data_IF_386180263849
#
_entry.id   IF_386180263849
#
_cell.length_a   1.000
_cell.length_b   1.000
_cell.length_c   1.000
_cell.angle_alpha   90.00
_cell.angle_beta   90.00
_cell.angle_gamma   90.00
#
_symmetry.space_group_name_H-M   'P 1'
#
loop_
_entity.id
_entity.type
_entity.pdbx_description
1 polymer ?
#
# COMPACT_ATOMS: atom_id res chain seq x y z
N UNK A 1 -24.20 -14.75 53.06
CA UNK A 1 -24.55 -13.48 51.89
C UNK A 1 -23.31 -12.80 52.06
N UNK A 2 -23.28 -11.54 52.91
CA UNK A 2 -22.06 -10.92 52.83
C UNK A 2 -20.80 -11.22 52.47
N UNK A 3 -20.13 -12.36 52.59
CA UNK A 3 -18.61 -13.07 51.95
C UNK A 3 -19.11 -13.80 50.58
N UNK A 4 -20.25 -14.24 50.36
CA UNK A 4 -20.18 -14.43 48.50
C UNK A 4 -20.10 -12.83 48.18
N UNK A 5 -20.60 -12.41 48.45
CA UNK A 5 -20.81 -10.45 48.15
C UNK A 5 -19.74 -9.70 47.65
N UNK A 6 -18.80 -9.91 48.61
CA UNK A 6 -17.98 -10.10 48.39
C UNK A 6 -16.42 -10.18 47.46
N UNK A 7 -16.57 -11.78 47.47
CA UNK A 7 -15.93 -12.43 46.24
C UNK A 7 -16.61 -11.97 45.14
N UNK A 8 -17.69 -11.73 44.90
CA UNK A 8 -18.29 -11.33 43.63
C UNK A 8 -18.11 -10.40 42.98
N UNK A 9 -17.44 -9.12 43.90
CA UNK A 9 -17.18 -7.68 43.85
C UNK A 9 -15.71 -8.05 43.30
N UNK A 10 -14.78 -8.64 44.26
CA UNK A 10 -13.35 -8.80 43.52
C UNK A 10 -13.31 -9.27 42.51
N UNK A 11 -13.94 -10.67 42.14
CA UNK A 11 -13.88 -11.42 40.87
C UNK A 11 -14.28 -10.29 39.79
N UNK A 12 -15.29 -9.77 39.59
CA UNK A 12 -15.94 -8.54 38.83
C UNK A 12 -14.70 -7.32 38.59
N UNK A 13 -13.74 -6.73 39.39
CA UNK A 13 -12.93 -5.94 39.67
C UNK A 13 -11.48 -6.35 38.58
N UNK A 14 -11.15 -7.75 38.95
CA UNK A 14 -10.38 -8.62 38.09
C UNK A 14 -10.15 -8.38 36.64
N UNK A 15 -11.78 -8.43 35.99
CA UNK A 15 -12.30 -8.50 34.86
C UNK A 15 -12.41 -7.06 34.36
N UNK A 16 -12.12 -6.18 34.49
CA UNK A 16 -12.30 -4.78 34.21
C UNK A 16 -10.58 -4.30 34.13
N UNK A 17 -9.75 -5.01 34.52
CA UNK A 17 -8.00 -4.83 34.53
C UNK A 17 -7.69 -5.15 33.08
N UNK A 18 -8.12 -5.37 31.59
CA UNK A 18 -7.56 -6.12 30.92
C UNK A 18 -7.71 -4.96 29.16
N UNK A 19 -7.43 -3.41 29.52
CA UNK A 19 -7.58 -2.83 28.68
C UNK A 19 -6.02 -2.13 29.08
N UNK A 20 -5.41 -2.58 29.10
CA UNK A 20 -3.95 -1.73 28.75
C UNK A 20 -3.67 -1.56 27.53
N UNK A 21 -4.36 -0.59 26.81
CA UNK A 21 -3.89 0.35 26.09
C UNK A 21 -2.17 0.48 26.10
N UNK A 22 -1.11 -0.27 25.25
CA UNK A 22 -0.04 0.12 24.91
C UNK A 22 0.25 1.15 24.40
N UNK A 23 0.11 2.69 25.14
CA UNK A 23 0.39 3.74 24.83
C UNK A 23 1.91 4.15 24.97
N UNK A 24 2.31 3.14 23.82
CA UNK A 24 3.39 3.28 22.89
C UNK A 24 3.52 3.82 21.94
N UNK A 25 3.70 4.84 21.13
CA UNK A 25 4.20 6.03 20.04
C UNK A 25 4.07 4.61 19.20
N UNK A 26 3.04 4.57 18.31
CA UNK A 26 2.59 3.87 17.30
C UNK A 26 3.56 4.25 16.01
N UNK A 27 4.33 3.00 15.13
CA UNK A 27 4.99 3.29 14.10
C UNK A 27 4.23 4.24 13.00
N UNK A 28 4.97 5.66 12.54
CA UNK A 28 4.39 6.33 11.78
C UNK A 28 4.59 5.50 10.04
N UNK A 29 3.65 5.08 9.45
CA UNK A 29 4.03 4.46 8.21
C UNK A 29 3.37 5.68 7.38
N UNK A 30 4.17 6.11 6.16
CA UNK A 30 3.86 6.83 4.81
C UNK A 30 3.28 6.43 3.70
N UNK A 31 2.89 6.35 3.15
CA UNK A 31 2.69 6.09 1.57
C UNK A 31 1.92 7.02 0.63
N UNK A 32 2.70 6.91 -0.67
CA UNK A 32 2.34 8.14 -1.43
C UNK A 32 1.12 8.32 -1.61
N UNK A 33 0.50 6.79 -2.45
CA UNK A 33 -0.80 7.35 -3.05
C UNK A 33 -1.36 5.89 -2.33
N UNK A 34 -3.02 5.75 -2.64
CA UNK A 34 -4.01 5.01 -2.08
C UNK A 34 -3.69 3.61 -2.14
N UNK A 35 -3.07 3.23 -3.34
CA UNK A 35 -3.09 1.40 -3.46
C UNK A 35 -1.83 0.81 -2.35
N UNK A 36 -0.83 1.90 -1.78
CA UNK A 36 0.33 1.64 -1.22
C UNK A 36 -0.51 1.69 0.19
N UNK A 37 -1.17 3.00 0.31
CA UNK A 37 -1.75 2.77 1.45
C UNK A 37 -2.96 2.01 1.73
N UNK A 38 -3.82 1.81 1.10
CA UNK A 38 -4.84 0.35 1.40
C UNK A 38 -4.10 -0.42 1.73
N UNK A 39 -3.14 -1.15 0.83
CA UNK A 39 -2.29 -2.43 1.39
C UNK A 39 -2.06 -2.40 3.08
N UNK A 40 -1.18 -0.86 3.30
CA UNK A 40 -0.57 -0.71 4.63
C UNK A 40 -1.87 -1.23 5.74
N UNK A 41 -3.46 -0.25 5.99
CA UNK A 41 -3.84 -0.30 6.11
C UNK A 41 -4.79 -1.67 6.22
N UNK A 42 -4.85 -2.19 5.24
CA UNK A 42 -5.46 -3.68 5.46
C UNK A 42 -4.43 -4.82 6.32
N UNK A 43 -3.20 -4.50 6.15
CA UNK A 43 -1.97 -5.62 6.56
C UNK A 43 -1.92 -4.96 8.06
N UNK A 44 -1.69 -4.00 8.78
CA UNK A 44 -0.98 -3.58 9.95
C UNK A 44 -2.36 -2.88 10.48
N UNK A 45 -3.47 -2.67 9.98
CA UNK A 45 -4.71 -1.96 10.69
C UNK A 45 -4.58 -0.92 11.49
N UNK A 46 -4.66 -1.20 12.88
CA UNK A 46 -4.60 0.16 13.62
C UNK A 46 -3.33 0.18 14.90
N UNK A 47 -2.13 -0.36 14.27
CA UNK A 47 -0.94 -0.69 14.60
C UNK A 47 -0.06 0.22 14.27
N UNK A 48 -0.32 0.98 13.68
CA UNK A 48 0.69 1.88 12.50
C UNK A 48 -0.47 3.14 12.96
N UNK A 49 0.49 4.29 12.87
CA UNK A 49 -0.19 5.35 12.63
C UNK A 49 0.32 5.82 10.91
N UNK A 50 -0.85 5.24 9.88
CA UNK A 50 -0.64 5.61 8.76
C UNK A 50 -0.87 7.17 7.97
N UNK A 51 -0.41 7.61 7.35
CA UNK A 51 -0.93 8.81 6.54
C UNK A 51 -0.66 8.50 4.88
N UNK A 52 -1.36 9.21 4.29
CA UNK A 52 -1.06 9.15 2.80
C UNK A 52 -0.23 10.61 2.76
N UNK A 53 0.13 10.24 1.89
CA UNK A 53 0.73 12.11 1.21
C UNK A 53 0.07 12.79 0.30
N UNK A 54 0.28 12.39 -0.76
CA UNK A 54 -0.58 12.73 -1.94
C UNK A 54 -2.33 11.78 -1.45
N UNK A 55 -2.70 13.55 -1.37
CA UNK A 55 -4.14 13.42 -0.90
C UNK A 55 -5.31 13.37 -1.96
N UNK A 56 -6.59 12.78 -1.92
CA UNK A 56 -7.07 12.43 -2.59
C UNK A 56 -7.76 13.73 -3.65
N UNK A 57 -8.09 13.62 -4.86
CA UNK A 57 -7.97 14.49 -5.93
C UNK A 57 -6.69 15.61 -5.91
N UNK A 58 -5.33 15.40 -5.55
CA UNK A 58 -4.29 15.88 -6.09
C UNK A 58 -3.81 14.64 -7.38
N UNK A 59 -2.99 16.07 -8.03
CA UNK A 59 -2.50 15.29 -9.33
C UNK A 59 -1.15 14.80 -8.58
N UNK A 60 -0.73 13.31 -8.80
CA UNK A 60 0.18 12.63 -8.20
C UNK A 60 1.41 12.72 -8.98
N UNK A 61 1.25 13.35 -10.46
CA UNK A 61 2.68 13.26 -11.30
C UNK A 61 3.32 15.14 -11.26
N UNK A 62 2.57 15.74 -10.39
CA UNK A 62 2.80 17.41 -9.89
C UNK A 62 3.04 17.50 -8.49
N UNK A 63 2.86 16.73 -7.45
CA UNK A 63 3.26 16.65 -6.52
C UNK A 63 4.65 16.88 -5.62
N UNK A 64 4.67 17.92 -5.30
CA UNK A 64 6.35 18.47 -4.92
C UNK A 64 5.38 18.15 -3.17
N UNK A 65 6.08 17.59 -2.04
CA UNK A 65 6.28 17.54 -1.15
C UNK A 65 6.55 18.68 0.00
N UNK A 66 5.62 19.02 0.52
CA UNK A 66 5.79 20.40 1.19
C UNK A 66 6.98 20.24 2.57
N UNK A 67 7.87 21.36 3.19
CA UNK A 67 8.69 20.93 3.99
C UNK A 67 7.98 20.43 5.35
N UNK A 68 7.39 20.42 5.30
CA UNK A 68 6.21 19.83 6.44
C UNK A 68 5.92 18.03 6.53
N UNK A 69 5.99 17.68 5.12
CA UNK A 69 5.46 16.33 5.00
C UNK A 69 6.82 16.00 4.53
N UNK A 70 8.30 16.41 3.88
CA UNK A 70 9.40 16.34 4.13
C UNK A 70 9.67 15.47 5.71
N UNK A 71 9.58 16.27 6.58
CA UNK A 71 10.03 16.69 7.84
C UNK A 71 9.50 14.99 8.50
N UNK A 72 8.30 14.89 8.56
CA UNK A 72 7.07 13.97 8.48
C UNK A 72 7.91 12.36 7.77
N UNK A 73 7.97 12.46 6.93
CA UNK A 73 8.52 11.27 6.46
C UNK A 73 9.89 11.01 6.48
N UNK A 74 10.91 11.62 6.93
CA UNK A 74 12.21 11.44 7.27
C UNK A 74 11.91 10.87 9.23
N UNK A 75 10.76 11.05 9.76
CA UNK A 75 10.31 10.69 11.04
C UNK A 75 9.66 9.15 11.06
N UNK A 76 9.39 9.08 9.81
CA UNK A 76 8.78 7.87 10.06
C UNK A 76 9.45 6.36 10.01
N UNK A 77 8.65 5.83 10.51
CA UNK A 77 9.45 4.35 10.54
C UNK A 77 9.51 3.23 9.38
N UNK A 78 8.43 3.92 8.42
CA UNK A 78 8.38 3.18 7.23
C UNK A 78 8.11 3.83 5.66
N UNK A 79 8.54 4.60 4.66
CA UNK A 79 7.97 4.97 3.88
C UNK A 79 7.67 4.50 2.47
N UNK A 80 6.66 4.60 1.62
CA UNK A 80 6.48 3.85 0.41
C UNK A 80 5.98 4.74 -0.23
N UNK A 81 6.52 4.41 -1.38
CA UNK A 81 6.35 5.00 -2.79
C UNK A 81 6.55 4.31 -3.70
N UNK A 82 6.33 4.97 -5.20
CA UNK A 82 6.03 3.99 -6.01
C UNK A 82 7.11 3.72 -7.30
N UNK A 83 8.00 4.85 -7.49
CA UNK A 83 9.01 4.56 -8.17
C UNK A 83 9.68 6.11 -8.41
N UNK A 84 11.18 6.34 -9.06
CA UNK A 84 11.46 7.67 -9.08
C UNK A 84 10.91 8.08 -10.05
N UNK A 85 10.38 7.53 -10.98
CA UNK A 85 9.85 8.20 -12.38
C UNK A 85 8.31 8.24 -11.77
N UNK A 86 7.79 8.59 -10.87
CA UNK A 86 6.67 9.09 -10.70
C UNK A 86 6.87 10.11 -9.23
N UNK A 87 7.69 10.10 -8.20
CA UNK A 87 7.95 10.37 -6.68
C UNK A 87 9.32 10.80 -7.45
N UNK A 88 10.18 11.37 -7.98
CA UNK A 88 11.76 11.51 -8.26
C UNK A 88 12.13 12.55 -6.92
N UNK A 89 11.22 13.04 -5.93
CA UNK A 89 11.83 13.40 -4.78
C UNK A 89 12.17 12.90 -3.92
N UNK A 90 11.34 11.50 -3.71
CA UNK A 90 11.00 10.54 -2.63
C UNK A 90 12.57 9.77 -2.15
N UNK A 91 13.21 9.85 -2.60
CA UNK A 91 14.78 8.68 -3.19
C UNK A 91 15.47 9.94 -2.50
N UNK A 92 15.28 11.39 -2.54
CA UNK A 92 16.37 12.20 -1.78
C UNK A 92 15.76 13.24 -0.36
N UNK A 93 14.85 12.40 0.34
CA UNK A 93 14.83 13.07 1.40
C UNK A 93 15.70 12.83 2.47
N UNK A 94 15.88 11.48 2.03
CA UNK A 94 16.80 10.77 3.04
C UNK A 94 16.03 10.33 4.50
N UNK A 95 14.60 9.63 4.21
CA UNK A 95 14.35 8.78 5.53
C UNK A 95 14.87 7.42 5.67
N UNK A 96 14.85 6.83 6.87
CA UNK A 96 15.62 5.60 7.52
C UNK A 96 15.31 4.61 6.75
N UNK A 97 13.98 4.30 6.33
CA UNK A 97 13.40 3.05 6.34
C UNK A 97 12.82 3.51 4.74
N UNK A 98 13.14 3.07 3.45
CA UNK A 98 12.14 3.39 2.32
C UNK A 98 12.46 2.60 1.28
N UNK A 99 10.83 1.94 0.86
CA UNK A 99 10.75 0.78 0.06
C UNK A 99 10.11 1.62 -1.32
N UNK A 100 10.46 1.80 -2.18
CA UNK A 100 10.40 1.90 -3.70
C UNK A 100 10.29 0.12 -3.92
N UNK A 101 8.60 0.55 -4.51
CA UNK A 101 7.82 -0.56 -5.26
C UNK A 101 8.62 -1.17 -6.57
N UNK A 102 9.02 0.13 -7.27
CA UNK A 102 9.18 -0.21 -8.52
C UNK A 102 10.54 -1.15 -8.87
N UNK A 103 11.46 -1.32 -7.78
CA UNK A 103 12.79 -1.86 -7.60
C UNK A 103 12.35 -3.62 -6.87
N UNK A 104 10.88 -3.63 -6.47
CA UNK A 104 10.55 -5.41 -5.96
C UNK A 104 11.01 -6.31 -6.89
N UNK A 105 11.48 -7.33 -6.92
CA UNK A 105 11.93 -8.40 -8.52
C UNK A 105 10.81 -8.82 -8.51
N UNK A 106 10.67 -8.77 -9.52
CA UNK A 106 9.26 -9.44 -10.51
C UNK A 106 8.99 -8.66 -10.74
N UNK A 107 8.74 -7.33 -10.35
CA UNK A 107 8.21 -5.81 -11.00
C UNK A 107 8.89 -5.79 -12.57
N UNK A 108 7.96 -5.61 -13.12
CA UNK A 108 8.43 -5.23 -14.87
C UNK A 108 7.64 -4.19 -15.10
N UNK A 109 8.99 -2.95 -15.89
CA UNK A 109 8.26 -1.60 -16.15
C UNK A 109 8.28 -1.66 -17.67
N UNK A 110 7.13 -0.90 -17.58
CA UNK A 110 6.43 -0.49 -19.24
C UNK A 110 6.32 0.32 -19.70
N UNK A 111 6.96 1.16 -21.13
CA UNK A 111 7.16 2.25 -21.56
C UNK A 111 6.40 2.59 -22.38
N UNK A 112 5.65 3.96 -22.05
CA UNK A 112 4.48 4.67 -22.58
C UNK A 112 4.95 4.82 -23.99
N UNK A 113 4.37 3.86 -24.82
CA UNK A 113 4.70 4.14 -26.87
C UNK A 113 3.80 5.24 -27.01
N UNK A 114 4.07 6.66 -27.54
CA UNK A 114 2.98 7.85 -27.20
C UNK A 114 3.50 7.74 -29.10
N UNK A 115 2.92 6.81 -29.99
CA UNK A 115 2.10 6.77 -31.24
C UNK A 115 2.44 8.50 -31.82
N UNK A 116 2.15 9.77 -30.88
CA UNK A 116 1.78 10.54 -31.93
C UNK A 116 2.58 11.96 -30.61
N UNK A 117 3.91 12.17 -31.54
CA UNK A 117 4.62 13.44 -31.95
C UNK A 117 5.37 12.92 -31.59
N UNK A 118 6.13 13.76 -32.87
CA UNK A 118 7.68 13.39 -33.29
C UNK A 118 8.72 14.80 -32.44
N UNK A 119 8.65 14.41 -31.16
CA UNK A 119 9.88 15.24 -30.41
C UNK A 119 10.48 13.79 -29.44
N UNK A 120 11.96 13.74 -29.16
CA UNK A 120 13.07 12.83 -28.72
C UNK A 120 12.43 13.44 -27.37
N UNK A 121 11.71 12.79 -26.78
CA UNK A 121 11.31 12.63 -25.58
C UNK A 121 11.82 11.37 -25.31
N UNK A 122 12.08 10.86 -23.93
CA UNK A 122 12.68 10.07 -23.14
C UNK A 122 11.57 9.30 -23.02
N UNK A 123 11.49 7.80 -23.49
CA UNK A 123 10.76 6.86 -22.88
C UNK A 123 10.19 7.12 -21.79
N UNK A 124 8.97 7.63 -21.48
CA UNK A 124 8.33 7.57 -20.17
C UNK A 124 7.66 6.49 -19.58
N UNK A 125 8.36 5.74 -18.64
CA UNK A 125 7.52 4.66 -17.78
C UNK A 125 6.30 4.64 -17.33
N UNK A 126 5.37 4.25 -17.65
CA UNK A 126 4.09 4.07 -17.17
C UNK A 126 4.06 3.78 -15.53
N UNK A 127 3.75 4.63 -15.21
CA UNK A 127 3.43 4.58 -13.63
C UNK A 127 2.83 3.75 -12.75
N UNK A 128 1.99 3.54 -13.19
CA UNK A 128 0.32 2.56 -13.17
C UNK A 128 0.69 0.97 -12.18
N UNK A 129 1.73 1.11 -12.29
CA UNK A 129 2.45 -0.34 -11.91
C UNK A 129 1.43 -1.63 -10.94
N UNK A 130 1.07 -0.69 -9.93
CA UNK A 130 -0.35 -1.11 -9.21
C UNK A 130 -1.68 -1.74 -10.54
N UNK A 131 -1.55 -1.48 -11.15
CA UNK A 131 -2.89 -1.93 -11.64
C UNK A 131 -3.25 -3.04 -12.23
N UNK A 132 -1.71 -3.63 -12.81
CA UNK A 132 -1.22 -5.17 -12.57
C UNK A 132 -1.38 -5.64 -11.46
N UNK A 133 -2.51 -7.03 -11.16
CA UNK A 133 -2.60 -7.89 -10.10
C UNK A 133 -1.22 -8.44 -9.66
N UNK A 134 -0.66 -9.05 -11.15
CA UNK A 134 0.62 -10.14 -10.44
C UNK A 134 1.70 -9.25 -9.46
N UNK A 135 1.52 -7.49 -9.80
CA UNK A 135 2.37 -6.42 -9.55
C UNK A 135 1.97 -6.22 -7.61
N UNK A 136 0.73 -6.13 -7.32
CA UNK A 136 0.05 -5.48 -6.50
C UNK A 136 0.35 -7.05 -5.60
N UNK A 137 0.55 -8.32 -5.85
CA UNK A 137 0.72 -9.43 -5.14
C UNK A 137 1.56 -9.38 -4.60
N UNK A 138 2.41 -8.91 -5.18
CA UNK A 138 4.08 -8.58 -4.92
C UNK A 138 4.40 -7.18 -4.17
N UNK A 139 3.89 -6.32 -4.70
CA UNK A 139 3.69 -5.07 -3.77
C UNK A 139 3.25 -5.74 -2.50
N UNK A 140 2.35 -6.41 -2.09
CA UNK A 140 2.16 -6.68 -1.26
C UNK A 140 2.47 -7.78 -0.07
N UNK A 141 3.07 -8.41 -1.00
CA UNK A 141 4.10 -9.71 0.04
C UNK A 141 5.46 -8.42 0.51
N UNK A 142 6.38 -7.52 0.36
CA UNK A 142 7.09 -6.38 0.23
C UNK A 142 6.86 -5.85 1.64
N UNK A 143 5.71 -5.03 1.24
CA UNK A 143 5.20 -4.47 2.32
C UNK A 143 4.84 -5.23 3.42
N UNK A 144 4.02 -6.31 2.93
CA UNK A 144 4.17 -7.26 4.87
C UNK A 144 4.87 -7.40 5.37
N UNK A 145 6.58 -7.75 4.59
CA UNK A 145 8.09 -8.23 5.00
C UNK A 145 8.43 -6.88 5.83
N UNK A 146 8.18 -5.75 5.36
CA UNK A 146 8.63 -4.44 6.01
C UNK A 146 7.76 -4.09 7.21
N UNK A 147 6.47 -3.82 7.26
CA UNK A 147 5.57 -4.28 8.43
C UNK A 147 5.81 -5.03 9.57
N UNK A 148 6.41 -6.26 8.86
CA UNK A 148 6.77 -7.28 9.96
C UNK A 148 7.82 -6.55 10.83
N UNK A 149 9.37 -6.08 10.32
CA UNK A 149 10.09 -5.53 10.52
C UNK A 149 10.41 -4.31 11.68
N UNK A 150 8.84 -3.67 11.36
CA UNK A 150 8.91 -2.17 12.06
C UNK A 150 7.94 -2.64 13.27
N UNK A 151 6.72 -3.88 13.17
CA UNK A 151 5.98 -4.67 14.35
C UNK A 151 5.67 -6.06 14.82
N UNK A 152 7.05 -6.68 15.26
CA UNK A 152 8.02 -7.69 15.16
C UNK A 152 6.51 -8.56 16.09
N UNK A 153 5.92 -7.87 17.04
CA UNK A 153 4.86 -8.52 18.38
C UNK A 153 4.00 -8.74 17.39
N UNK A 154 3.80 -7.89 15.82
CA UNK A 154 2.28 -8.30 14.98
C UNK A 154 2.04 -9.51 14.06
N UNK A 155 3.43 -9.83 13.62
CA UNK A 155 3.89 -10.75 12.78
C UNK A 155 2.44 -11.73 11.88
N UNK A 156 2.08 -12.25 12.64
CA UNK A 156 1.50 -13.76 12.60
C UNK A 156 0.27 -12.93 12.05
N UNK A 157 -0.64 -11.85 12.74
CA UNK A 157 -1.66 -11.00 13.01
C UNK A 157 -1.35 -10.48 10.74
N UNK A 158 -0.27 -9.78 10.64
CA UNK A 158 0.14 -9.47 9.32
C UNK A 158 0.15 -10.47 8.19
N UNK A 159 0.49 -11.16 8.43
CA UNK A 159 0.46 -12.57 7.40
C UNK A 159 -0.39 -13.02 7.62
N UNK A 160 -2.01 -12.95 8.60
CA UNK A 160 -2.85 -13.84 7.97
C UNK A 160 -3.91 -12.58 7.39
N UNK A 161 -3.23 -11.13 7.00
CA UNK A 161 -3.87 -10.83 6.72
C UNK A 161 -3.73 -10.31 5.24
N UNK A 162 -2.30 -10.82 5.20
CA UNK A 162 -1.98 -10.69 3.80
C UNK A 162 -2.24 -11.76 3.01
N UNK A 163 -2.53 -13.21 3.48
CA UNK A 163 -2.98 -14.08 3.24
C UNK A 163 -4.67 -13.52 2.21
N UNK A 164 -5.25 -13.40 3.65
CA UNK A 164 -6.19 -12.66 2.92
C UNK A 164 -6.67 -11.65 2.11
N UNK A 165 -5.62 -10.58 2.20
CA UNK A 165 -5.74 -9.74 0.87
C UNK A 165 -5.04 -10.62 -0.39
N UNK A 166 -4.05 -11.04 -0.12
CA UNK A 166 -4.05 -12.23 -1.43
C UNK A 166 -5.68 -13.11 -2.15
N UNK A 167 -5.70 -13.25 -1.02
CA UNK A 167 -6.96 -14.13 -1.97
C UNK A 167 -7.90 -13.52 -2.65
N UNK A 168 -7.84 -12.22 -1.88
CA UNK A 168 -9.07 -11.81 -2.67
C UNK A 168 -8.78 -10.74 -3.84
N UNK A 169 -6.85 -10.86 -4.05
CA UNK A 169 -6.45 -10.26 -5.22
C UNK A 169 -6.81 -11.89 -6.07
N UNK A 170 -6.22 -13.18 -6.08
CA UNK A 170 -6.61 -14.23 -6.69
C UNK A 170 -8.05 -14.22 -6.56
N UNK A 171 -8.83 -13.97 -6.68
CA UNK A 171 -10.86 -14.05 -6.39
C UNK A 171 -10.64 -12.89 -7.58
N UNK A 172 -10.36 -11.68 -7.91
CA UNK A 172 -10.23 -10.63 -9.20
C UNK A 172 -9.57 -11.03 -9.85
N UNK A 173 -8.73 -12.13 -9.72
CA UNK A 173 -8.05 -12.42 -10.82
C UNK A 173 -8.90 -13.69 -11.88
N UNK A 174 -9.24 -14.40 -10.99
CA UNK A 174 -10.29 -15.29 -11.26
C UNK A 174 -11.42 -14.94 -11.72
N UNK A 175 -11.59 -14.06 -12.22
CA UNK A 175 -13.10 -13.07 -12.43
C UNK A 175 -12.70 -12.08 -13.76
N UNK A 176 -11.38 -11.46 -13.90
CA UNK A 176 -11.15 -11.12 -14.99
C UNK A 176 -10.89 -12.34 -16.09
N UNK A 177 -10.41 -13.35 -16.07
CA UNK A 177 -10.15 -14.35 -16.88
C UNK A 177 -11.33 -14.67 -17.03
N UNK A 178 -12.63 -14.48 -16.25
CA UNK A 178 -13.78 -15.00 -17.35
C UNK A 178 -14.39 -13.78 -18.07
N UNK A 179 -14.03 -12.63 -17.52
CA UNK A 179 -14.67 -11.36 -18.26
C UNK A 179 -13.94 -11.62 -19.51
N UNK A 180 -12.59 -11.70 -19.37
CA UNK A 180 -11.27 -11.79 -21.15
C UNK A 180 -12.06 -12.81 -21.92
N UNK A 181 -12.26 -13.92 -21.36
CA UNK A 181 -12.84 -14.82 -22.20
C UNK A 181 -14.26 -14.82 -23.34
N UNK A 182 -14.99 -13.93 -22.49
CA UNK A 182 -16.37 -13.37 -22.76
C UNK A 182 -15.87 -11.96 -23.82
N UNK A 183 -14.59 -11.65 -23.78
CA UNK A 183 -14.98 -10.20 -24.09
C UNK A 183 -13.75 -10.80 -25.96
N UNK A 184 -13.06 -11.84 -26.06
CA UNK A 184 -12.49 -12.19 -27.30
C UNK A 184 -12.98 -11.71 -28.39
N UNK A 185 -12.34 -10.75 -29.63
CA UNK A 185 -12.34 -10.13 -30.53
C UNK A 185 -13.47 -9.18 -30.25
N UNK A 186 -13.44 -8.44 -29.20
CA UNK A 186 -13.86 -6.86 -28.63
C UNK A 186 -13.11 -6.23 -28.72
N UNK A 187 -13.54 -5.00 -29.21
CA UNK A 187 -12.25 -3.38 -28.92
C UNK A 187 -12.96 -2.74 -28.23
N UNK A 188 -12.11 -2.63 -27.30
CA UNK A 188 -12.63 -1.27 -26.10
C UNK A 188 -12.24 0.03 -26.30
N UNK A 189 -12.95 0.96 -25.78
CA UNK A 189 -12.61 2.69 -26.54
C UNK A 189 -12.68 3.09 -24.84
N UNK A 190 -11.64 4.01 -24.60
CA UNK A 190 -11.44 4.60 -23.40
C UNK A 190 -11.69 6.45 -24.10
N UNK A 191 -12.35 6.85 -23.01
CA UNK A 191 -12.18 8.25 -23.53
C UNK A 191 -11.68 9.46 -22.22
N UNK A 192 -10.75 8.43 -21.44
CA UNK A 192 -9.21 9.44 -21.26
C UNK A 192 -8.09 9.21 -21.23
N UNK A 193 -7.36 9.35 -20.63
CA UNK A 193 -5.73 8.78 -20.71
C UNK A 193 -5.62 7.28 -20.19
N UNK A 194 -5.14 6.39 -20.70
CA UNK A 194 -5.48 4.96 -20.32
C UNK A 194 -4.05 4.67 -19.05
N UNK A 195 -4.49 4.26 -18.29
CA UNK A 195 -4.08 4.11 -17.06
C UNK A 195 -3.97 2.31 -16.74
N UNK A 196 -4.41 1.69 -17.44
CA UNK A 196 -4.17 0.39 -17.74
C UNK A 196 -3.65 -1.09 -18.44
N UNK A 197 -2.47 -0.11 -18.31
CA UNK A 197 -1.80 -0.78 -19.60
C UNK A 197 -1.17 -2.00 -18.80
N UNK A 198 -0.87 -2.40 -17.61
CA UNK A 198 -0.79 -3.10 -17.14
C UNK A 198 -1.59 -4.39 -16.52
N UNK A 199 -2.94 -3.81 -16.31
CA UNK A 199 -3.86 -4.83 -16.24
C UNK A 199 -4.22 -5.10 -17.51
N UNK A 200 -3.97 -5.03 -18.91
CA UNK A 200 -4.12 -5.76 -20.31
C UNK A 200 -3.28 -6.31 -20.86
N UNK A 201 -1.58 -6.22 -20.24
CA UNK A 201 -0.74 -7.12 -20.69
C UNK A 201 -0.79 -8.75 -19.68
N UNK A 202 -1.48 -8.74 -18.46
CA UNK A 202 -1.34 -9.88 -17.84
C UNK A 202 -2.38 -11.03 -19.07
#
# INVERSE_FOLDING_TARGET
MRKILTLVVLLLTVMLSSCEDSSGDKPIVIATIFPQYDIVRSLAGSHVELTMAVLPGVDTHNYDPSVDDMTLIKKSALFIYTGDFMENWAGTIGASNILNLSEIEGITLSNIEDKHDHHEHDHDIDPHIWTSLTHLKLMTSEISKELQKILPDFCDEIKSNEETYLNEINQIINEMELIEKAAEGKTFYFGTPFAFHYLFEE
#
